data_IF_137453793913
#
_entry.id   IF_137453793913
#
_cell.length_a   1.000
_cell.length_b   1.000
_cell.length_c   1.000
_cell.angle_alpha   90.00
_cell.angle_beta   90.00
_cell.angle_gamma   90.00
#
_symmetry.space_group_name_H-M   'P 1'
#
loop_
_entity.id
_entity.type
_entity.pdbx_description
1 polymer ?
#
# COMPACT_ATOMS: atom_id res chain seq x y z
N UNK A 1 -0.68 10.80 -3.63
CA UNK A 1 -0.41 10.78 -2.79
C UNK A 1 1.20 9.95 -2.20
N UNK A 2 1.37 8.48 -3.27
CA UNK A 2 1.75 7.94 -3.50
C UNK A 2 3.48 8.13 -3.89
N UNK A 3 3.88 8.94 -4.41
CA UNK A 3 5.21 9.68 -4.62
C UNK A 3 5.89 10.96 -3.96
N UNK A 4 5.06 11.26 -2.79
CA UNK A 4 5.14 12.14 -2.42
C UNK A 4 6.14 11.89 -1.52
N UNK A 5 7.69 12.67 -0.76
CA UNK A 5 8.58 11.93 -0.33
C UNK A 5 8.39 13.44 1.42
N UNK A 6 9.11 13.03 2.68
CA UNK A 6 8.37 13.89 3.64
C UNK A 6 9.93 14.49 3.41
N UNK A 7 10.13 15.24 4.25
CA UNK A 7 11.72 15.82 4.67
C UNK A 7 13.02 15.09 4.78
N UNK A 8 12.18 13.91 5.46
CA UNK A 8 13.29 12.81 5.73
C UNK A 8 14.12 12.14 4.35
N UNK A 9 13.48 12.47 2.93
CA UNK A 9 13.48 11.97 2.08
C UNK A 9 13.08 10.98 1.76
N UNK A 10 12.13 10.28 2.80
CA UNK A 10 11.10 8.37 3.01
C UNK A 10 9.95 9.27 2.07
N UNK A 11 9.08 7.87 1.37
CA UNK A 11 7.99 8.21 1.07
C UNK A 11 7.04 8.28 1.81
N UNK A 12 6.27 9.01 1.89
CA UNK A 12 5.08 9.56 2.92
C UNK A 12 3.83 7.91 3.12
N UNK A 13 3.41 7.46 3.79
CA UNK A 13 2.63 6.57 3.83
C UNK A 13 1.41 7.28 4.81
N UNK A 14 0.29 6.29 4.20
CA UNK A 14 -0.87 6.76 4.96
C UNK A 14 -0.94 6.27 6.57
N UNK A 15 -1.69 7.27 7.86
CA UNK A 15 -1.31 6.93 9.27
C UNK A 15 -1.91 6.05 9.71
N UNK A 16 -3.00 5.66 8.78
CA UNK A 16 -4.33 4.76 8.69
C UNK A 16 -4.44 4.02 7.80
N UNK A 17 -4.18 2.73 7.75
CA UNK A 17 -4.46 1.55 6.52
C UNK A 17 -4.52 0.24 6.71
N UNK A 18 -5.73 -0.37 6.10
CA UNK A 18 -5.61 -1.74 6.21
C UNK A 18 -4.57 -2.61 5.58
N UNK A 19 -4.08 -1.86 4.66
CA UNK A 19 -3.26 -2.43 3.35
C UNK A 19 -2.09 -3.18 3.92
N UNK A 20 -1.94 -2.76 5.45
CA UNK A 20 -0.82 -3.76 5.85
C UNK A 20 -1.15 -5.31 6.39
N UNK A 21 -2.66 -5.31 6.50
CA UNK A 21 -2.93 -7.00 6.22
C UNK A 21 -2.91 -7.20 5.45
N UNK A 22 -2.97 -6.55 4.23
CA UNK A 22 -3.10 -6.80 2.70
C UNK A 22 -1.89 -7.55 2.64
N UNK A 23 -0.59 -6.54 2.92
CA UNK A 23 0.67 -7.03 2.71
C UNK A 23 0.89 -8.69 3.49
N UNK A 24 0.64 -8.56 4.68
CA UNK A 24 0.84 -9.98 5.42
C UNK A 24 0.07 -10.84 4.96
N UNK A 25 -1.51 -10.80 4.30
CA UNK A 25 -2.17 -11.75 4.29
C UNK A 25 -1.27 -12.58 2.83
N UNK A 26 -0.90 -11.94 1.50
CA UNK A 26 -0.18 -11.79 0.63
C UNK A 26 1.03 -12.70 0.62
N UNK A 27 1.84 -12.67 1.81
CA UNK A 27 3.19 -12.90 2.14
C UNK A 27 3.14 -14.51 2.25
N UNK A 28 2.02 -14.48 3.37
CA UNK A 28 1.22 -16.00 4.18
C UNK A 28 1.28 -16.65 3.40
N UNK A 29 -0.06 -16.65 1.85
CA UNK A 29 -0.52 -16.92 1.54
C UNK A 29 -0.68 -17.04 -0.45
N UNK A 30 0.06 -16.23 -0.91
CA UNK A 30 0.72 -16.05 -2.27
C UNK A 30 2.22 -16.95 -2.35
N UNK A 31 1.80 -17.49 -3.44
CA UNK A 31 3.17 -17.70 -3.86
C UNK A 31 3.32 -16.85 -5.68
N UNK A 32 4.57 -16.36 -5.97
CA UNK A 32 5.03 -15.33 -7.29
C UNK A 32 5.43 -16.78 -8.03
N UNK A 33 5.75 -17.56 -8.32
CA UNK A 33 6.19 -18.57 -9.22
C UNK A 33 6.06 -19.97 -8.67
N UNK A 34 5.77 -21.30 -8.73
CA UNK A 34 5.95 -22.44 -8.03
C UNK A 34 7.03 -22.30 -7.08
N UNK A 35 6.99 -22.27 -5.56
CA UNK A 35 8.20 -22.91 -5.06
C UNK A 35 8.70 -21.66 -4.45
N UNK A 36 8.13 -20.33 -4.86
CA UNK A 36 8.82 -19.48 -4.92
C UNK A 36 7.79 -17.95 -3.77
N UNK A 37 7.79 -17.15 -2.28
CA UNK A 37 6.76 -16.96 -1.56
C UNK A 37 6.58 -15.72 -2.98
N UNK A 38 5.12 -14.92 -2.36
CA UNK A 38 4.91 -13.64 -3.12
C UNK A 38 5.49 -12.52 -2.47
N UNK A 39 6.01 -11.65 -2.98
CA UNK A 39 6.84 -10.38 -2.55
C UNK A 39 6.32 -9.32 -2.94
N UNK A 40 6.29 -8.31 -2.40
CA UNK A 40 6.00 -6.58 -3.19
C UNK A 40 7.05 -6.26 -3.32
N UNK A 41 6.98 -5.57 -4.40
CA UNK A 41 8.07 -4.56 -4.66
C UNK A 41 7.38 -3.39 -3.73
N UNK A 42 8.44 -2.12 -3.44
CA UNK A 42 8.19 -0.77 -2.50
C UNK A 42 7.40 -0.26 -2.92
N UNK A 43 7.24 -0.43 -4.45
CA UNK A 43 6.03 0.46 -5.20
C UNK A 43 4.69 -0.17 -4.53
N UNK A 44 4.34 -1.18 -5.78
CA UNK A 44 3.25 -2.03 -5.21
C UNK A 44 2.81 -2.08 -3.89
N UNK A 45 3.97 -2.51 -2.71
CA UNK A 45 3.47 -2.11 -1.65
C UNK A 45 2.83 -0.78 -0.98
N UNK A 46 3.19 0.75 -1.37
CA UNK A 46 3.24 1.35 -1.28
C UNK A 46 1.33 2.04 -1.83
N UNK A 47 1.18 1.41 -3.37
CA UNK A 47 -0.17 1.39 -3.79
C UNK A 47 -0.81 1.20 -2.65
N UNK A 48 -0.73 -0.55 -2.34
CA UNK A 48 -1.06 -0.91 -1.38
C UNK A 48 -2.10 -0.32 -0.49
N UNK A 49 -0.77 0.04 0.13
CA UNK A 49 -1.54 1.11 1.76
C UNK A 49 -2.42 2.16 1.57
N UNK A 50 -1.95 3.24 -0.01
CA UNK A 50 -2.58 3.88 0.04
C UNK A 50 -4.15 3.83 -0.72
N UNK A 51 -4.41 2.83 -1.09
CA UNK A 51 -5.72 2.38 -1.86
C UNK A 51 -6.51 1.53 -0.37
N UNK A 52 -5.53 1.63 0.44
CA UNK A 52 -6.43 0.93 1.94
C UNK A 52 -6.57 1.90 2.98
N UNK A 53 -5.76 3.17 2.51
CA UNK A 53 -5.61 4.51 3.70
C UNK A 53 -7.73 4.89 4.15
N UNK A 54 -7.31 4.58 5.19
CA UNK A 54 -8.73 5.45 6.18
C UNK A 54 -8.70 6.60 6.56
N UNK A 55 -9.76 7.35 6.79
CA UNK A 55 -9.90 8.46 7.16
C UNK A 55 -10.76 7.84 8.86
N UNK A 56 -9.81 8.63 10.06
CA UNK A 56 -9.51 8.05 11.30
C UNK A 56 -10.97 8.83 12.22
N UNK A 57 -11.68 9.58 11.22
CA UNK A 57 -12.56 9.81 12.25
C UNK A 57 -13.87 9.59 11.83
N UNK A 58 -13.82 8.62 10.19
CA UNK A 58 -15.19 8.29 9.77
C UNK A 58 -15.42 6.55 9.87
N UNK A 59 -13.95 6.03 9.80
CA UNK A 59 -13.10 4.86 9.66
C UNK A 59 -13.25 4.56 8.05
N UNK A 60 -14.10 5.28 7.25
CA UNK A 60 -14.47 4.95 6.00
C UNK A 60 -12.90 5.34 5.13
N UNK A 61 -13.06 4.38 3.65
CA UNK A 61 -11.62 4.33 2.87
C UNK A 61 -11.46 6.04 2.75
N UNK A 62 -10.33 6.67 2.52
CA UNK A 62 -10.08 7.95 2.22
C UNK A 62 -10.25 8.11 0.55
N UNK A 63 -9.98 6.63 -0.22
CA UNK A 63 -10.20 6.64 -1.96
C UNK A 63 -11.06 6.10 -2.32
N UNK A 64 -11.92 5.98 -3.25
CA UNK A 64 -13.19 5.26 -3.71
C UNK A 64 -12.60 4.79 -5.38
N UNK A 65 -11.94 5.61 -5.90
CA UNK A 65 -11.23 4.79 -6.98
C UNK A 65 -9.37 5.71 -7.06
N UNK A 66 -8.88 4.93 -7.67
CA UNK A 66 -8.01 5.50 -7.96
C UNK A 66 -7.05 5.32 -9.71
N UNK A 67 -5.69 6.37 -9.61
CA UNK A 67 -5.00 6.42 -10.90
C UNK A 67 -3.75 5.92 -11.07
N UNK A 68 -3.20 4.93 -11.23
CA UNK A 68 -1.86 4.69 -11.54
C UNK A 68 -1.39 5.71 -12.64
N UNK A 69 -0.34 6.72 -12.44
CA UNK A 69 0.47 7.73 -12.82
C UNK A 69 2.06 7.65 -12.56
N UNK A 70 2.62 7.07 -13.67
CA UNK A 70 4.66 7.24 -13.41
C UNK A 70 4.53 8.34 -14.32
N UNK A 71 5.47 9.04 -13.56
CA UNK A 71 6.35 10.44 -14.31
C UNK A 71 7.35 9.82 -14.68
#
# INVERSE_FOLDING_TARGET
PTWKRGSDGRFLLPEYTLGWHCLAWTATYLQHHVGAPWRYTPVQARLTLWWYALDPATNRFLWRDGVIQRL
#
